data_IF_305412910056
#
_entry.id   IF_305412910056
#
_cell.length_a   1.000
_cell.length_b   1.000
_cell.length_c   1.000
_cell.angle_alpha   90.00
_cell.angle_beta   90.00
_cell.angle_gamma   90.00
#
_symmetry.space_group_name_H-M   'P 1'
#
loop_
_entity.id
_entity.type
_entity.pdbx_description
1 polymer ?
#
# COMPACT_ATOMS: atom_id res chain seq x y z
N UNK A 1 19.88 17.61 -18.83
CA UNK A 1 18.03 17.38 -19.13
C UNK A 1 17.48 17.45 -18.01
N UNK A 2 17.18 18.21 -17.31
CA UNK A 2 16.57 17.64 -16.14
C UNK A 2 14.72 17.36 -16.11
N UNK A 3 14.64 16.17 -16.75
CA UNK A 3 13.69 15.35 -16.92
C UNK A 3 12.78 15.03 -15.53
N UNK A 4 14.07 14.93 -14.73
CA UNK A 4 13.24 14.56 -13.16
C UNK A 4 12.81 15.72 -12.31
N UNK A 5 12.93 16.52 -13.16
CA UNK A 5 11.79 17.83 -12.78
C UNK A 5 10.22 18.00 -13.47
N UNK A 6 10.53 18.04 -14.98
CA UNK A 6 9.15 18.29 -15.54
C UNK A 6 8.30 17.32 -15.59
N UNK A 7 8.79 16.08 -15.97
CA UNK A 7 7.72 14.91 -15.51
C UNK A 7 6.94 14.10 -14.84
N UNK A 8 8.01 14.30 -13.90
CA UNK A 8 6.83 14.77 -11.87
C UNK A 8 5.98 15.36 -11.89
N UNK A 9 6.63 16.49 -12.31
CA UNK A 9 5.43 17.42 -11.80
C UNK A 9 4.08 17.41 -12.54
N UNK A 10 3.32 17.22 -11.76
CA UNK A 10 1.62 17.08 -11.45
C UNK A 10 1.38 15.22 -12.66
N UNK A 11 2.60 14.27 -11.75
CA UNK A 11 2.48 13.15 -12.34
C UNK A 11 1.38 12.90 -12.14
N UNK A 12 0.57 12.69 -10.52
CA UNK A 12 -0.14 12.68 -10.40
C UNK A 12 -1.61 12.84 -10.56
N UNK A 13 -1.24 14.28 -11.18
CA UNK A 13 -2.96 14.68 -11.79
C UNK A 13 -3.08 14.12 -12.90
N UNK A 14 -2.23 13.96 -13.97
CA UNK A 14 -2.19 13.06 -15.04
C UNK A 14 -2.42 11.62 -14.82
N UNK A 15 -1.94 10.42 -13.63
CA UNK A 15 -2.67 9.64 -14.05
C UNK A 15 -3.79 9.42 -13.12
N UNK A 16 -4.53 10.80 -12.42
CA UNK A 16 -5.76 10.93 -12.16
C UNK A 16 -6.72 11.26 -13.34
N UNK A 17 -6.21 11.77 -14.01
CA UNK A 17 -7.23 12.43 -15.37
C UNK A 17 -7.38 11.06 -15.96
N UNK A 18 -6.13 10.34 -16.47
CA UNK A 18 -6.21 8.80 -16.90
C UNK A 18 -7.35 7.84 -16.10
N UNK A 19 -6.97 7.92 -14.81
CA UNK A 19 -8.35 6.86 -13.91
C UNK A 19 -9.91 7.53 -14.33
N UNK A 20 -9.75 8.99 -14.18
CA UNK A 20 -11.41 8.99 -14.28
C UNK A 20 -12.10 9.62 -16.31
N UNK A 21 -10.91 9.40 -17.00
CA UNK A 21 -10.99 8.64 -18.38
C UNK A 21 -11.61 7.38 -18.67
N UNK A 22 -10.43 6.13 -17.87
CA UNK A 22 -10.80 5.08 -18.17
C UNK A 22 -12.36 4.99 -17.82
N UNK A 23 -12.65 5.06 -16.41
CA UNK A 23 -13.91 5.20 -16.28
C UNK A 23 -15.30 5.48 -16.46
N UNK A 24 -15.24 6.78 -17.33
CA UNK A 24 -16.29 7.61 -18.32
C UNK A 24 -16.40 7.02 -19.53
N UNK A 25 -15.34 6.14 -19.94
CA UNK A 25 -15.26 5.34 -21.47
C UNK A 25 -15.79 4.37 -21.12
N UNK A 26 -15.81 3.85 -19.83
CA UNK A 26 -15.99 1.52 -19.97
C UNK A 26 -17.57 1.56 -18.49
N UNK A 27 -17.84 2.63 -17.89
CA UNK A 27 -18.40 2.84 -16.66
C UNK A 27 -19.82 3.14 -17.76
N UNK A 28 -21.15 2.43 -18.06
CA UNK A 28 -22.09 2.95 -18.72
C UNK A 28 -23.55 3.41 -17.68
N UNK A 29 -23.36 2.52 -17.35
CA UNK A 29 -24.34 2.86 -15.81
C UNK A 29 -24.11 4.30 -15.34
N UNK A 30 -24.70 5.14 -15.29
CA UNK A 30 -24.58 6.83 -14.70
C UNK A 30 -24.18 7.09 -13.06
N UNK A 31 -24.95 5.60 -11.86
CA UNK A 31 -24.56 6.02 -10.72
C UNK A 31 -23.35 5.03 -11.14
N UNK A 32 -22.82 3.83 -11.07
CA UNK A 32 -21.48 3.63 -11.39
C UNK A 32 -20.95 4.16 -11.54
N UNK A 33 -20.51 5.12 -12.49
CA UNK A 33 -19.63 6.10 -13.01
C UNK A 33 -19.88 7.68 -11.86
N UNK A 34 -21.10 7.54 -11.51
CA UNK A 34 -20.60 8.83 -10.75
C UNK A 34 -19.66 8.38 -9.61
N UNK A 35 -20.13 7.18 -8.69
CA UNK A 35 -19.53 6.85 -7.25
C UNK A 35 -17.75 6.34 -7.69
N UNK A 36 -17.96 5.71 -9.05
CA UNK A 36 -16.36 5.45 -9.27
C UNK A 36 -15.44 6.61 -9.06
N UNK A 37 -16.03 7.70 -10.13
CA UNK A 37 -15.61 9.65 -10.04
C UNK A 37 -14.97 10.14 -8.96
N UNK A 38 -15.94 9.91 -7.83
CA UNK A 38 -16.29 10.78 -6.92
C UNK A 38 -14.99 9.39 -5.62
N UNK A 39 -15.27 8.66 -5.98
CA UNK A 39 -13.99 7.74 -5.16
C UNK A 39 -12.23 8.23 -5.72
N UNK A 40 -12.13 8.16 -7.28
CA UNK A 40 -10.85 8.59 -7.74
C UNK A 40 -10.58 10.13 -6.96
N UNK A 41 -12.11 10.59 -7.00
CA UNK A 41 -11.71 12.38 -6.44
C UNK A 41 -10.81 12.52 -4.92
N UNK A 42 -11.49 11.34 -4.29
CA UNK A 42 -11.11 11.27 -3.34
C UNK A 42 -9.52 10.97 -2.91
N UNK A 43 -9.17 10.00 -3.62
CA UNK A 43 -7.89 9.25 -4.05
C UNK A 43 -6.66 10.13 -4.52
N UNK A 44 -7.35 11.10 -4.56
CA UNK A 44 -6.44 12.27 -5.84
C UNK A 44 -5.99 13.61 -4.46
N UNK A 45 -6.69 13.55 -3.41
CA UNK A 45 -6.25 13.91 -2.27
C UNK A 45 -4.90 12.84 -1.26
N UNK A 46 -4.80 12.10 -1.74
CA UNK A 46 -3.86 11.03 -1.08
C UNK A 46 -2.30 11.28 -2.23
N UNK A 47 -1.31 10.57 -0.91
CA UNK A 47 -0.16 10.05 -2.25
C UNK A 47 -0.49 8.48 -3.14
N UNK A 48 -0.06 8.65 -4.33
CA UNK A 48 -0.06 7.69 -5.71
C UNK A 48 1.08 7.25 -5.87
N UNK A 49 1.76 6.39 -4.89
CA UNK A 49 2.74 6.11 -4.83
C UNK A 49 2.91 4.74 -6.17
N UNK A 50 1.90 3.84 -5.61
CA UNK A 50 2.34 2.86 -6.92
C UNK A 50 1.58 3.14 -8.70
N UNK A 51 1.11 4.30 -9.06
CA UNK A 51 1.26 4.15 -9.91
C UNK A 51 2.68 4.69 -10.66
N UNK A 52 3.24 5.75 -9.37
CA UNK A 52 4.33 6.67 -9.56
C UNK A 52 5.84 5.54 -9.37
N UNK A 53 5.82 4.11 -8.93
CA UNK A 53 6.23 3.24 -8.93
C UNK A 53 6.72 2.95 -10.17
N UNK A 54 5.41 2.41 -10.54
CA UNK A 54 4.60 1.88 -11.92
C UNK A 54 5.58 2.77 -13.37
N UNK A 55 5.09 4.03 -13.21
CA UNK A 55 5.60 4.32 -14.46
C UNK A 55 7.24 4.98 -14.37
N UNK A 56 8.07 4.78 -13.12
CA UNK A 56 9.27 5.02 -12.66
C UNK A 56 10.07 4.32 -13.53
N UNK A 57 9.67 2.72 -12.82
CA UNK A 57 9.77 1.39 -13.73
C UNK A 57 10.01 1.26 -14.87
N UNK A 58 8.81 1.53 -15.27
CA UNK A 58 8.72 1.62 -16.87
C UNK A 58 10.36 2.79 -17.66
N UNK A 59 10.40 3.59 -17.34
CA UNK A 59 11.70 4.53 -17.60
C UNK A 59 12.91 4.24 -17.12
N UNK A 60 13.02 3.39 -15.87
CA UNK A 60 14.20 3.09 -15.49
C UNK A 60 14.92 1.48 -16.48
N UNK A 61 13.72 1.43 -17.04
CA UNK A 61 14.30 0.19 -17.66
C UNK A 61 14.03 0.39 -19.63
N UNK A 62 13.78 2.00 -19.72
CA UNK A 62 14.03 2.08 -21.19
C UNK A 62 12.95 1.68 -22.19
N UNK A 63 11.94 1.68 -21.47
CA UNK A 63 10.41 1.90 -22.06
C UNK A 63 10.36 2.85 -23.35
N UNK A 64 10.38 2.44 -24.33
CA UNK A 64 10.14 3.22 -25.75
C UNK A 64 8.93 2.55 -26.43
N UNK A 65 7.42 1.92 -25.81
CA UNK A 65 7.04 1.24 -26.37
C UNK A 65 5.75 1.14 -25.52
N UNK A 66 4.47 0.75 -25.39
CA UNK A 66 3.68 0.76 -23.59
C UNK A 66 2.55 1.83 -23.70
N UNK A 67 2.28 2.03 -23.04
CA UNK A 67 1.44 3.29 -22.22
C UNK A 67 1.75 3.21 -20.71
N UNK A 68 2.90 4.06 -20.58
CA UNK A 68 3.10 3.68 -19.26
C UNK A 68 2.04 4.85 -18.51
N UNK A 69 1.47 5.86 -18.87
CA UNK A 69 0.77 6.47 -18.01
C UNK A 69 -0.81 5.30 -17.74
N UNK A 70 -1.59 4.89 -18.77
CA UNK A 70 -2.46 3.68 -18.86
C UNK A 70 -2.15 2.55 -17.96
N UNK A 71 -0.87 2.27 -17.54
CA UNK A 71 -0.62 1.03 -16.80
C UNK A 71 -0.37 1.67 -15.51
N UNK A 72 0.63 2.71 -15.25
CA UNK A 72 -0.32 3.09 -14.00
C UNK A 72 -0.99 3.98 -13.28
N UNK A 73 -2.10 4.39 -14.09
CA UNK A 73 -3.31 4.74 -13.67
C UNK A 73 -4.56 3.35 -13.38
N UNK A 74 -4.38 2.25 -14.14
CA UNK A 74 -4.42 1.29 -13.97
C UNK A 74 -3.91 0.41 -12.62
N UNK A 75 -2.73 0.49 -12.38
CA UNK A 75 -2.74 0.31 -11.01
C UNK A 75 -3.37 1.02 -9.60
N UNK A 76 -3.15 2.32 -9.63
CA UNK A 76 -3.68 3.37 -8.99
C UNK A 76 -5.12 2.97 -8.52
N UNK A 77 -5.48 2.19 -9.15
CA UNK A 77 -7.27 1.97 -9.68
C UNK A 77 -7.36 0.94 -8.87
N UNK A 78 -6.30 -0.21 -9.39
CA UNK A 78 -6.00 -1.26 -8.38
C UNK A 78 -6.26 -1.30 -6.73
N UNK A 79 -5.38 -0.19 -6.21
CA UNK A 79 -4.83 0.13 -4.91
C UNK A 79 -6.04 0.65 -4.79
N UNK A 80 -6.85 1.75 -4.93
CA UNK A 80 -7.93 1.99 -4.96
C UNK A 80 -9.19 1.47 -4.74
N UNK A 81 -9.69 -0.08 -5.39
CA UNK A 81 -10.35 -0.73 -5.55
C UNK A 81 -9.91 -1.90 -3.94
N UNK A 82 -8.98 -2.32 -4.18
CA UNK A 82 -8.39 -3.15 -2.39
C UNK A 82 -8.40 -1.80 -1.41
N UNK A 83 -8.17 -0.50 -1.17
CA UNK A 83 -8.49 0.15 -0.42
C UNK A 83 -10.12 0.29 0.02
N UNK A 84 -11.02 0.19 -1.07
CA UNK A 84 -12.34 0.09 -0.67
C UNK A 84 -12.96 -1.02 0.09
N UNK A 85 -11.93 -2.26 -0.38
CA UNK A 85 -12.48 -3.72 0.45
C UNK A 85 -12.08 -3.46 1.48
N UNK A 86 -10.55 -3.34 1.80
CA UNK A 86 -10.54 -3.27 2.83
C UNK A 86 -10.93 -2.58 4.05
N UNK A 87 -11.06 -1.36 4.05
CA UNK A 87 -11.86 -0.31 4.57
C UNK A 87 -13.17 -1.28 4.94
N UNK A 88 -14.17 -1.48 3.95
CA UNK A 88 -15.74 -2.22 4.07
C UNK A 88 -15.58 -3.18 5.16
N UNK A 89 -14.37 -4.42 4.43
CA UNK A 89 -14.14 -5.36 5.69
C UNK A 89 -13.82 -5.38 7.15
N UNK A 90 -13.02 -4.03 7.23
CA UNK A 90 -12.53 -3.74 8.49
C UNK A 90 -13.42 -3.09 9.10
N UNK A 91 -14.58 -1.96 8.53
CA UNK A 91 -15.57 -0.94 9.17
C UNK A 91 -14.95 0.08 9.13
N UNK A 92 -13.48 0.67 9.23
CA UNK A 92 -13.12 1.58 9.27
C UNK A 92 -13.10 3.30 8.33
N UNK A 93 -12.53 4.05 8.68
CA UNK A 93 -12.18 5.21 7.84
C UNK A 93 -13.88 5.70 7.29
N UNK A 94 -14.47 6.10 8.42
CA UNK A 94 -16.01 6.51 8.03
C UNK A 94 -16.44 7.56 7.14
N UNK A 95 -15.03 8.59 7.42
CA UNK A 95 -15.29 9.74 6.26
C UNK A 95 -14.95 9.57 4.85
N UNK A 96 -14.78 8.14 4.39
CA UNK A 96 -14.44 7.91 3.03
C UNK A 96 -15.89 7.85 2.59
N UNK A 97 -15.64 8.77 0.73
CA UNK A 97 -17.13 8.32 0.11
C UNK A 97 -17.42 7.06 -0.32
N UNK A 98 -17.12 5.88 0.03
CA UNK A 98 -17.51 4.28 -0.08
C UNK A 98 -18.22 3.90 1.11
N UNK A 99 -17.46 4.82 2.08
CA UNK A 99 -18.28 4.19 3.58
C UNK A 99 -19.78 4.89 3.69
N UNK A 100 -19.65 5.73 2.58
CA UNK A 100 -20.93 6.85 2.83
C UNK A 100 -22.43 6.67 1.60
N UNK A 101 -21.79 5.42 1.32
CA UNK A 101 -23.01 4.80 0.30
C UNK A 101 -23.58 3.58 0.65
N UNK A 102 -24.83 3.35 0.11
CA UNK A 102 -24.98 1.63 0.56
C UNK A 102 -24.13 0.85 -0.15
N UNK A 103 -23.58 0.03 1.01
CA UNK A 103 -22.40 -1.13 0.87
C UNK A 103 -22.94 -2.26 -0.18
N UNK A 104 -24.18 -2.51 -0.69
CA UNK A 104 -23.77 -3.43 -2.06
C UNK A 104 -23.82 -2.13 -2.75
N UNK A 105 -23.57 -1.44 -2.96
CA UNK A 105 -23.55 -0.24 -4.20
C UNK A 105 -21.65 0.28 -4.26
N UNK A 106 -20.95 0.07 -3.12
CA UNK A 106 -19.82 0.52 -2.66
C UNK A 106 -18.82 -0.83 -3.08
N UNK A 107 -19.27 -2.13 -2.91
CA UNK A 107 -18.75 -3.63 -3.00
C UNK A 107 -18.96 -3.69 -4.87
N UNK A 108 -19.87 -2.89 -5.15
CA UNK A 108 -20.03 -3.49 -6.77
C UNK A 108 -19.12 -2.27 -7.65
N UNK A 109 -19.41 -0.76 -6.98
CA UNK A 109 -18.11 0.04 -8.03
C UNK A 109 -16.39 -0.49 -7.11
N UNK A 110 -16.29 -1.04 -5.98
CA UNK A 110 -15.11 -1.64 -5.93
C UNK A 110 -14.75 -2.26 -6.89
N UNK A 111 -15.28 -4.04 -6.98
CA UNK A 111 -15.35 -5.11 -7.93
C UNK A 111 -14.96 -4.81 -9.35
N UNK A 112 -16.14 -3.80 -9.74
CA UNK A 112 -16.05 -2.94 -11.32
C UNK A 112 -14.50 -2.49 -11.27
N UNK A 113 -13.93 -1.45 -10.69
CA UNK A 113 -13.37 -0.72 -10.72
C UNK A 113 -11.76 -1.51 -10.54
N UNK A 114 -11.94 -3.08 -9.72
CA UNK A 114 -11.06 -3.77 -9.74
C UNK A 114 -10.57 -4.15 -11.16
N UNK A 115 -11.70 -4.68 -12.02
CA UNK A 115 -12.10 -5.31 -13.32
C UNK A 115 -11.18 -4.34 -14.73
N UNK A 116 -11.65 -2.82 -14.09
CA UNK A 116 -11.04 -1.88 -14.98
C UNK A 116 -9.61 -1.90 -15.23
N UNK A 117 -9.36 -2.01 -13.74
CA UNK A 117 -7.60 -1.95 -13.55
C UNK A 117 -6.65 -2.38 -14.22
N UNK A 118 -7.01 -4.32 -14.25
CA UNK A 118 -6.73 -5.07 -14.81
C UNK A 118 -6.70 -5.29 -16.35
N UNK A 119 -8.11 -4.66 -17.24
CA UNK A 119 -8.29 -4.36 -18.38
C UNK A 119 -6.91 -3.45 -18.89
N UNK A 120 -6.91 -1.96 -18.04
CA UNK A 120 -6.08 -0.80 -18.34
C UNK A 120 -4.58 -1.46 -18.21
N UNK A 121 -4.24 -1.90 -17.41
CA UNK A 121 -2.84 -2.71 -17.41
C UNK A 121 -2.22 -3.15 -18.75
N UNK A 122 -3.45 -4.28 -18.84
CA UNK A 122 -3.17 -5.05 -19.70
C UNK A 122 -3.35 -4.61 -21.35
N UNK A 123 -3.69 -3.13 -21.37
CA UNK A 123 -3.83 -2.68 -22.51
C UNK A 123 -2.36 -1.38 -22.68
N UNK A 124 -2.01 -0.87 -21.99
CA UNK A 124 -0.88 -0.47 -21.21
C UNK A 124 0.10 -1.41 -21.98
N UNK A 125 0.55 -2.42 -21.68
CA UNK A 125 1.38 -3.66 -22.72
C UNK A 125 1.22 -3.88 -23.79
N UNK A 126 2.10 -3.12 -24.55
CA UNK A 126 2.12 -3.34 -26.28
C UNK A 126 2.15 -4.60 -26.59
N UNK A 127 3.18 -5.61 -26.23
CA UNK A 127 3.37 -6.80 -26.60
C UNK A 127 2.90 -7.97 -26.35
N UNK A 128 1.94 -8.68 -27.27
CA UNK A 128 1.34 -9.58 -27.02
C UNK A 128 1.30 -10.97 -26.08
N UNK A 129 2.98 -10.77 -26.30
CA UNK A 129 2.93 -12.47 -25.05
C UNK A 129 3.14 -12.19 -23.84
N UNK A 130 4.18 -10.37 -23.62
CA UNK A 130 4.27 -10.43 -22.44
C UNK A 130 2.97 -9.68 -22.25
N UNK A 131 1.98 -9.32 -22.26
CA UNK A 131 0.35 -8.79 -21.74
C UNK A 131 -0.32 -10.44 -21.67
N UNK A 132 -0.02 -11.88 -22.23
CA UNK A 132 -0.33 -13.15 -21.65
C UNK A 132 0.51 -13.27 -19.89
N UNK A 133 1.66 -13.11 -20.08
CA UNK A 133 2.42 -13.34 -18.96
C UNK A 133 2.20 -12.60 -17.93
N UNK A 134 1.87 -10.98 -18.10
CA UNK A 134 1.30 -10.42 -16.90
C UNK A 134 0.11 -10.44 -16.55
N UNK A 135 -0.49 -10.53 -16.95
CA UNK A 135 -2.13 -11.32 -16.70
C UNK A 135 -1.95 -12.90 -16.08
N UNK A 136 -1.16 -13.40 -15.96
CA UNK A 136 -0.75 -14.59 -15.45
C UNK A 136 0.09 -14.27 -13.96
N UNK A 137 0.71 -13.52 -13.55
CA UNK A 137 1.33 -12.68 -12.87
C UNK A 137 0.70 -11.83 -12.14
N UNK A 138 -0.11 -11.29 -12.69
CA UNK A 138 -1.09 -10.15 -12.08
C UNK A 138 -1.58 -11.00 -11.35
N UNK A 139 -2.41 -12.29 -11.50
CA UNK A 139 -3.39 -12.61 -10.87
C UNK A 139 -2.97 -13.57 -9.86
N UNK A 140 -1.94 -13.37 -10.06
CA UNK A 140 -0.51 -14.48 -9.16
C UNK A 140 -0.39 -13.43 -7.97
N UNK A 141 -0.19 -12.04 -8.19
CA UNK A 141 0.24 -11.23 -7.04
C UNK A 141 -1.35 -10.61 -6.52
N UNK A 142 -2.54 -11.06 -7.27
CA UNK A 142 -3.55 -10.54 -6.55
C UNK A 142 -4.00 -11.58 -5.08
N UNK A 143 -3.37 -12.55 -5.56
CA UNK A 143 -4.37 -14.04 -4.85
C UNK A 143 -3.46 -14.47 -3.72
N UNK A 144 -2.25 -13.80 -4.11
CA UNK A 144 -1.22 -13.61 -2.98
C UNK A 144 -1.49 -12.38 -1.71
N UNK A 145 -2.10 -11.69 -2.04
CA UNK A 145 -2.70 -10.33 -1.99
C UNK A 145 -3.71 -10.71 -1.16
N UNK A 146 -4.88 -11.57 -1.37
CA UNK A 146 -5.95 -11.87 -0.81
C UNK A 146 -5.59 -12.81 0.02
N UNK A 147 -4.69 -14.00 -0.09
CA UNK A 147 -4.04 -14.80 1.12
C UNK A 147 -3.61 -14.01 2.44
N UNK A 148 -2.83 -13.25 1.83
CA UNK A 148 -2.34 -11.86 3.35
C UNK A 148 -3.60 -11.32 4.20
N UNK A 149 -4.64 -10.86 2.94
CA UNK A 149 -5.82 -10.17 3.71
C UNK A 149 -6.56 -10.82 4.10
N UNK A 150 -6.67 -11.89 4.06
CA UNK A 150 -7.37 -13.20 4.74
C UNK A 150 -6.79 -13.80 6.09
N UNK A 151 -5.66 -13.70 5.88
CA UNK A 151 -4.85 -13.70 7.41
C UNK A 151 -4.44 -12.45 8.25
N UNK A 152 -4.70 -11.57 7.88
CA UNK A 152 -4.78 -10.14 8.63
C UNK A 152 -6.83 -10.20 9.46
N UNK A 153 -7.55 -10.21 8.72
CA UNK A 153 -8.66 -10.18 9.19
C UNK A 153 -8.59 -11.43 10.33
N UNK A 154 -7.95 -12.91 10.00
CA UNK A 154 -8.83 -13.51 10.84
C UNK A 154 -7.34 -13.42 11.81
N UNK A 155 -6.40 -12.23 12.23
CA UNK A 155 -5.64 -11.92 12.89
C UNK A 155 -4.80 -13.33 13.36
N UNK A 156 -4.24 -14.13 12.18
CA UNK A 156 -3.69 -15.81 12.19
C UNK A 156 -1.71 -15.14 12.90
N UNK A 157 -1.55 -14.19 12.64
CA UNK A 157 0.17 -13.26 12.92
C UNK A 157 -0.12 -13.75 14.17
N UNK A 158 0.65 -14.64 14.67
CA UNK A 158 1.07 -14.94 16.33
C UNK A 158 1.83 -14.28 16.79
N UNK A 159 3.30 -14.41 15.73
CA UNK A 159 4.68 -14.15 16.15
C UNK A 159 5.18 -13.24 15.03
N UNK A 160 6.14 -12.84 14.95
CA UNK A 160 7.69 -11.83 14.09
C UNK A 160 7.39 -12.53 12.81
N UNK A 161 7.65 -13.92 12.60
CA UNK A 161 7.63 -15.07 11.42
C UNK A 161 6.20 -14.63 10.60
N UNK A 162 5.09 -14.82 11.19
CA UNK A 162 3.92 -14.97 11.22
C UNK A 162 3.01 -13.30 10.63
N UNK A 163 3.70 -12.75 10.99
CA UNK A 163 3.62 -10.84 10.62
C UNK A 163 4.19 -10.84 9.36
N UNK A 164 5.38 -11.01 9.23
CA UNK A 164 5.99 -10.63 8.24
C UNK A 164 5.65 -11.65 7.11
N UNK A 165 5.26 -12.91 7.03
CA UNK A 165 4.67 -13.27 6.14
C UNK A 165 3.37 -13.13 5.47
N UNK A 166 2.53 -12.69 6.47
CA UNK A 166 1.11 -11.97 6.44
C UNK A 166 1.71 -10.66 5.29
N UNK A 167 2.60 -9.46 5.76
CA UNK A 167 3.04 -8.63 5.14
C UNK A 167 3.02 -8.47 3.52
N UNK A 168 4.46 -9.55 3.65
CA UNK A 168 4.41 -10.17 2.72
C UNK A 168 4.00 -10.33 1.20
N UNK A 169 2.87 -10.70 1.81
CA UNK A 169 1.30 -11.68 0.87
C UNK A 169 0.74 -10.48 0.72
N UNK A 170 -0.06 -9.73 1.47
CA UNK A 170 -0.60 -9.18 1.76
C UNK A 170 -0.62 -7.69 0.69
N UNK A 171 0.45 -6.96 1.26
CA UNK A 171 0.73 -5.38 0.94
C UNK A 171 2.34 -5.33 -0.35
N UNK A 172 2.91 -6.31 0.28
CA UNK A 172 4.38 -6.04 -0.65
C UNK A 172 3.59 -7.09 -1.87
N UNK A 173 3.07 -7.90 -2.17
CA UNK A 173 2.51 -8.35 -3.67
C UNK A 173 2.27 -7.19 -4.12
N UNK A 174 1.84 -6.10 -3.76
CA UNK A 174 1.30 -4.90 -4.79
C UNK A 174 2.55 -4.12 -4.48
N UNK A 175 3.39 -4.07 -4.06
CA UNK A 175 4.45 -3.30 -4.60
C UNK A 175 5.18 -3.87 -5.85
N UNK A 176 5.41 -5.52 -5.84
CA UNK A 176 6.26 -6.27 -6.83
C UNK A 176 5.03 -6.05 -7.91
N UNK A 177 3.87 -6.10 -7.87
CA UNK A 177 3.20 -5.91 -8.98
C UNK A 177 3.04 -4.88 -9.76
N UNK A 178 3.23 -3.61 -8.86
CA UNK A 178 3.65 -2.04 -9.68
C UNK A 178 5.12 -1.73 -10.50
N UNK A 179 6.13 -2.34 -9.70
CA UNK A 179 7.55 -2.42 -10.03
C UNK A 179 7.46 -3.51 -11.46
N UNK A 180 6.87 -4.26 -11.55
CA UNK A 180 7.34 -5.41 -12.55
C UNK A 180 5.77 -4.87 -13.52
N UNK A 181 4.95 -4.10 -13.48
CA UNK A 181 4.08 -3.65 -14.50
C UNK A 181 4.58 -2.55 -15.29
N UNK A 182 5.07 -1.93 -14.46
CA UNK A 182 6.27 -0.54 -15.10
C UNK A 182 7.33 -1.52 -16.14
N UNK A 183 7.87 -2.41 -15.73
CA UNK A 183 9.33 -3.22 -16.36
C UNK A 183 8.26 -3.57 -17.30
N UNK A 184 7.53 -4.47 -17.65
CA UNK A 184 6.95 -5.39 -18.57
C UNK A 184 5.92 -4.23 -19.57
N UNK A 185 5.73 -3.60 -19.24
CA UNK A 185 5.16 -2.21 -20.20
C UNK A 185 6.14 -1.39 -21.20
N UNK A 186 7.33 -1.48 -20.57
CA UNK A 186 8.51 -1.09 -20.90
C UNK A 186 9.11 -2.46 -22.28
N UNK A 187 8.74 -3.40 -22.36
CA UNK A 187 8.75 -4.31 -22.70
C UNK A 187 9.70 -5.53 -22.03
N UNK A 188 9.74 -5.50 -20.83
CA UNK A 188 10.93 -6.25 -20.00
C UNK A 188 10.00 -7.91 -20.10
N UNK A 189 10.67 -9.12 -19.98
CA UNK A 189 9.77 -9.95 -19.02
C UNK A 189 9.88 -9.70 -17.61
N UNK A 190 8.63 -10.28 -16.63
CA UNK A 190 8.59 -10.11 -15.39
C UNK A 190 10.05 -10.99 -14.65
N UNK A 191 10.62 -10.13 -14.05
CA UNK A 191 11.65 -9.99 -12.93
C UNK A 191 12.06 -10.63 -11.74
N UNK A 192 12.80 -11.59 -11.43
CA UNK A 192 13.03 -11.73 -10.14
C UNK A 192 13.68 -10.97 -9.15
N UNK A 193 14.58 -10.38 -9.74
CA UNK A 193 15.58 -9.38 -9.25
C UNK A 193 14.38 -7.73 -9.00
N UNK A 194 13.61 -7.54 -9.84
CA UNK A 194 12.11 -6.55 -9.72
C UNK A 194 11.50 -7.39 -8.07
N UNK A 195 11.06 -8.27 -8.46
CA UNK A 195 10.26 -8.85 -7.46
C UNK A 195 11.32 -8.86 -5.68
N UNK A 196 12.51 -9.52 -5.89
CA UNK A 196 13.62 -8.91 -4.34
C UNK A 196 13.24 -7.49 -3.84
N UNK A 197 13.43 -6.57 -4.43
CA UNK A 197 13.99 -5.29 -4.07
C UNK A 197 12.47 -4.47 -3.63
N UNK A 198 10.95 -5.10 -4.97
CA UNK A 198 9.83 -4.18 -4.63
C UNK A 198 9.12 -4.98 -3.46
N UNK A 199 9.27 -6.30 -3.31
CA UNK A 199 9.12 -7.10 -1.68
C UNK A 199 9.47 -6.35 -0.41
N UNK A 200 11.00 -5.86 -0.08
CA UNK A 200 11.69 -5.64 0.75
C UNK A 200 10.70 -3.93 1.07
N UNK A 201 10.68 -3.52 -0.52
CA UNK A 201 10.16 -1.92 -0.44
C UNK A 201 8.60 -2.05 0.31
N UNK A 202 8.36 -3.23 0.33
CA UNK A 202 6.60 -3.00 0.48
C UNK A 202 6.70 -3.98 1.84
N UNK A 203 7.42 -4.22 2.33
CA UNK A 203 8.12 -4.63 3.89
C UNK A 203 7.92 -3.47 4.62
N UNK A 204 8.89 -2.89 4.71
CA UNK A 204 9.55 -1.45 5.00
C UNK A 204 8.27 -0.60 4.63
N UNK A 205 7.51 -0.49 3.86
CA UNK A 205 6.67 0.18 3.81
C UNK A 205 5.11 0.30 4.59
N UNK A 206 4.72 -1.29 5.08
CA UNK A 206 3.72 -1.57 5.69
C UNK A 206 4.39 -1.59 7.48
N UNK A 207 5.60 -1.80 7.67
CA UNK A 207 5.81 -1.74 8.59
C UNK A 207 5.96 0.00 9.28
N UNK A 208 6.16 0.67 8.39
CA UNK A 208 6.52 2.47 8.47
C UNK A 208 4.85 2.44 9.01
N UNK A 209 3.61 2.18 8.13
CA UNK A 209 2.84 2.47 8.49
C UNK A 209 1.85 2.12 9.73
N UNK A 210 2.34 1.02 10.22
CA UNK A 210 1.91 0.10 11.14
C UNK A 210 2.31 1.20 12.34
N UNK A 211 3.75 1.05 12.12
CA UNK A 211 4.23 2.39 13.27
C UNK A 211 3.18 3.18 13.84
N UNK A 212 2.82 4.53 12.61
CA UNK A 212 2.27 5.67 12.93
C UNK A 212 0.68 4.95 12.96
N UNK A 213 0.40 3.88 12.69
CA UNK A 213 -1.34 3.82 12.56
C UNK A 213 -1.58 3.28 14.01
N UNK A 214 -0.73 2.75 14.91
CA UNK A 214 -0.62 1.93 16.02
C UNK A 214 -0.93 3.35 17.18
N UNK A 215 -0.32 4.14 16.83
CA UNK A 215 -0.33 5.62 17.85
C UNK A 215 -1.51 6.29 17.47
N UNK A 216 -2.07 6.31 16.59
CA UNK A 216 -3.67 6.91 16.11
C UNK A 216 -4.29 6.55 17.20
N UNK A 217 -5.55 7.41 17.10
CA UNK A 217 -6.56 7.18 18.62
C UNK A 217 -7.66 8.19 18.38
N UNK A 218 -7.86 8.33 16.63
CA UNK A 218 -9.01 8.57 15.86
C UNK A 218 -9.45 7.86 15.28
N UNK A 219 -10.53 8.35 14.31
CA UNK A 219 -11.46 7.33 13.45
C UNK A 219 -10.77 6.20 13.19
N UNK A 220 -9.57 6.16 12.74
CA UNK A 220 -8.62 4.71 12.47
C UNK A 220 -7.77 4.49 13.14
N UNK A 221 -7.55 4.22 14.13
CA UNK A 221 -7.02 3.29 15.25
C UNK A 221 -6.65 1.89 15.18
N UNK A 222 -5.29 1.52 14.59
CA UNK A 222 -5.36 0.15 14.56
C UNK A 222 -5.04 -0.52 15.88
N UNK A 223 -5.01 -0.02 17.23
CA UNK A 223 -5.49 -0.40 18.52
C UNK A 223 -6.69 -0.22 18.50
N UNK A 224 -8.03 0.61 18.57
CA UNK A 224 -8.81 0.19 18.83
C UNK A 224 -10.01 -1.38 17.61
N UNK A 225 -9.02 -1.25 16.49
CA UNK A 225 -9.43 -2.47 15.97
C UNK A 225 -8.90 -3.66 15.97
N UNK A 226 -7.97 -3.37 16.87
CA UNK A 226 -7.18 -4.81 17.25
C UNK A 226 -6.25 -5.53 16.42
N UNK A 227 -6.04 -4.21 15.09
CA UNK A 227 -4.66 -4.96 14.29
C UNK A 227 -3.47 -5.51 15.07
N UNK A 228 -3.02 -6.28 14.29
CA UNK A 228 -1.92 -6.94 15.07
C UNK A 228 -0.55 -6.55 13.86
N UNK A 229 0.17 -5.70 14.34
CA UNK A 229 1.44 -5.04 13.72
C UNK A 229 2.38 -5.38 15.28
N UNK A 230 3.41 -5.35 14.20
CA UNK A 230 5.18 -5.87 14.70
C UNK A 230 5.47 -4.96 15.96
N UNK A 231 5.13 -4.01 16.05
CA UNK A 231 5.37 -3.16 17.62
C UNK A 231 4.54 -3.74 18.51
N UNK A 232 3.14 -4.16 18.03
CA UNK A 232 2.30 -4.07 19.20
C UNK A 232 2.65 -6.22 19.65
N UNK A 233 3.18 -6.70 18.66
CA UNK A 233 4.07 -8.48 18.72
C UNK A 233 5.12 -8.25 19.82
N UNK A 234 5.92 -7.28 19.20
CA UNK A 234 6.68 -7.04 20.37
C UNK A 234 6.71 -6.17 22.13
N UNK A 235 5.68 -5.79 21.92
CA UNK A 235 5.05 -5.24 22.99
C UNK A 235 4.07 -6.23 24.08
N UNK A 236 3.47 -6.96 23.56
CA UNK A 236 3.00 -8.54 24.13
C UNK A 236 4.16 -9.28 25.02
N UNK A 237 5.09 -9.56 23.88
CA UNK A 237 6.26 -10.51 24.14
C UNK A 237 7.24 -9.44 25.57
N UNK A 238 7.41 -8.39 25.48
CA UNK A 238 8.03 -7.78 26.66
C UNK A 238 7.41 -7.48 27.51
N UNK A 239 5.78 -7.36 27.55
CA UNK A 239 4.58 -7.03 28.18
C UNK A 239 5.28 -7.00 30.24
N UNK A 240 4.31 -6.53 30.94
CA UNK A 240 4.54 -6.87 32.43
C UNK A 240 3.07 -7.09 32.69
N UNK A 241 3.09 -7.29 33.94
CA UNK A 241 2.04 -7.05 35.10
C UNK A 241 0.93 -5.66 34.80
N UNK A 242 1.85 -4.83 34.60
CA UNK A 242 1.32 -3.29 34.47
C UNK A 242 0.43 -3.15 32.77
N UNK A 243 0.53 -4.28 32.53
CA UNK A 243 0.20 -4.34 30.66
C UNK A 243 -0.39 -5.02 30.31
N UNK A 244 -0.96 -5.94 31.24
CA UNK A 244 -2.31 -6.83 31.02
C UNK A 244 -3.16 -7.14 30.73
N UNK A 245 -3.80 -5.30 30.72
CA UNK A 245 -5.11 -4.69 30.13
C UNK A 245 -5.02 -4.70 28.49
N UNK A 246 -3.62 -4.58 28.28
CA UNK A 246 -3.32 -4.27 26.61
C UNK A 246 -3.48 -6.03 26.61
N UNK A 247 -3.23 -7.09 26.81
CA UNK A 247 -2.93 -8.49 26.50
C UNK A 247 -4.73 -8.62 26.42
N UNK A 248 -5.63 -8.58 27.36
CA UNK A 248 -6.28 -8.87 27.58
C UNK A 248 -7.42 -8.27 26.57
N UNK A 249 -7.32 -6.95 26.60
CA UNK A 249 -7.79 -6.59 25.31
C UNK A 249 -7.55 -6.77 23.81
N UNK A 250 -6.82 -7.28 23.48
CA UNK A 250 -6.30 -8.09 22.35
C UNK A 250 -6.76 -9.44 22.26
N UNK A 251 -7.03 -10.19 23.40
CA UNK A 251 -7.23 -11.83 23.18
C UNK A 251 -8.75 -11.28 23.30
N UNK A 252 -9.13 -10.30 23.26
CA UNK A 252 -10.87 -10.56 23.88
C UNK A 252 -11.53 -10.52 24.98
N UNK A 253 -10.78 -10.53 25.52
CA UNK A 253 -11.05 -10.50 27.57
C UNK A 253 -12.08 -9.30 28.05
N UNK A 254 -11.86 -8.43 27.02
CA UNK A 254 -12.27 -6.75 27.42
C UNK A 254 -13.24 -6.07 26.48
N UNK A 255 -13.72 -5.07 26.30
CA UNK A 255 -14.14 -4.49 25.26
C UNK A 255 -13.81 -3.00 24.87
N UNK A 256 -14.04 -2.40 24.01
CA UNK A 256 -13.52 -1.30 23.51
C UNK A 256 -13.42 -0.54 24.48
N UNK A 257 -14.85 -0.18 25.25
CA UNK A 257 -15.38 0.83 26.32
C UNK A 257 -14.13 0.69 27.69
N UNK A 258 -13.43 -0.49 27.77
CA UNK A 258 -12.34 -0.71 28.81
C UNK A 258 -10.87 -0.36 28.59
N UNK A 259 -10.68 0.70 27.43
CA UNK A 259 -9.54 0.99 26.76
C UNK A 259 -9.82 2.49 25.94
N UNK A 260 -10.80 2.93 26.06
CA UNK A 260 -11.14 4.67 25.51
C UNK A 260 -9.89 5.76 25.82
N UNK A 261 -10.33 5.97 27.50
CA UNK A 261 -9.19 6.67 28.29
C UNK A 261 -7.93 6.09 28.57
N UNK A 262 -7.18 5.22 28.04
CA UNK A 262 -5.80 4.45 28.27
C UNK A 262 -5.17 4.74 27.15
N UNK A 263 -5.38 5.74 26.09
CA UNK A 263 -4.11 6.37 25.49
C UNK A 263 -3.10 6.39 25.60
N UNK A 264 -2.91 7.34 27.19
CA UNK A 264 -1.68 7.59 27.59
C UNK A 264 -1.20 6.84 28.24
N UNK A 265 -1.46 5.64 29.03
CA UNK A 265 -0.73 4.15 29.28
C UNK A 265 -0.12 3.53 28.51
N UNK A 266 -1.28 3.47 27.40
CA UNK A 266 -0.68 2.38 26.03
C UNK A 266 0.68 3.11 25.21
N UNK A 267 0.46 4.44 25.57
CA UNK A 267 2.05 5.33 24.67
C UNK A 267 2.98 4.78 25.77
N UNK A 268 2.89 5.05 27.25
CA UNK A 268 4.01 4.49 28.32
C UNK A 268 4.32 3.45 28.06
N UNK A 269 3.47 2.17 27.83
CA UNK A 269 3.86 0.98 27.42
C UNK A 269 5.09 0.80 26.05
N UNK A 270 4.61 1.71 25.18
CA UNK A 270 5.05 1.56 23.75
C UNK A 270 6.76 2.19 24.24
N UNK A 271 6.66 2.88 24.80
CA UNK A 271 7.96 4.05 24.86
C UNK A 271 9.23 3.19 26.00
N UNK A 272 8.02 2.35 27.06
CA UNK A 272 8.85 1.65 28.09
C UNK A 272 9.88 0.48 27.22
N UNK A 273 8.90 -0.32 26.52
CA UNK A 273 9.26 -1.29 25.89
C UNK A 273 9.93 -1.54 24.64
N UNK A 274 10.41 0.05 23.86
CA UNK A 274 10.78 0.42 23.11
C UNK A 274 10.09 -0.35 21.66
N UNK A 275 8.53 -0.68 21.62
CA UNK A 275 8.13 -1.29 20.77
C UNK A 275 8.00 -0.67 19.36
N UNK A 276 8.02 1.04 19.47
CA UNK A 276 7.81 1.69 18.32
C UNK A 276 9.01 1.81 17.55
N UNK A 277 10.58 1.65 18.48
CA UNK A 277 11.48 1.42 18.25
C UNK A 277 11.71 0.42 17.10
N UNK A 278 11.54 -0.57 17.77
CA UNK A 278 11.55 -1.95 17.56
C UNK A 278 11.19 -1.98 15.73
N UNK A 279 9.44 -1.88 15.68
CA UNK A 279 9.43 -1.79 14.37
C UNK A 279 9.55 -0.55 13.34
N UNK A 280 10.13 0.06 14.15
CA UNK A 280 10.59 1.82 12.86
C UNK A 280 12.46 0.83 12.45
N UNK A 281 13.29 0.25 13.45
CA UNK A 281 14.28 -0.59 13.04
C UNK A 281 14.24 -1.92 11.55
N UNK A 282 13.32 -2.48 12.21
CA UNK A 282 12.81 -3.52 11.41
C UNK A 282 12.50 -3.03 9.78
N UNK A 283 11.40 -1.74 9.76
CA UNK A 283 11.49 -1.29 8.65
C UNK A 283 12.31 -0.82 8.29
N UNK A 284 13.42 -0.12 8.55
CA UNK A 284 14.71 0.48 8.55
C UNK A 284 15.46 -0.95 7.61
N UNK A 285 15.59 -1.90 8.20
CA UNK A 285 16.44 -2.82 7.74
C UNK A 285 15.92 -3.54 6.40
N UNK A 286 14.56 -3.26 6.43
CA UNK A 286 14.05 -3.59 4.51
C UNK A 286 14.27 -2.79 3.61
N UNK A 287 13.78 -1.28 4.28
CA UNK A 287 14.39 -0.09 3.26
C UNK A 287 16.06 -0.40 3.38
N UNK A 288 16.99 -0.77 3.88
CA UNK A 288 17.81 -0.97 3.40
C UNK A 288 18.44 -1.91 3.24
N UNK A 289 17.92 -2.89 2.67
CA UNK A 289 17.49 -4.27 1.90
C UNK A 289 17.44 -4.05 0.65
N UNK A 290 16.41 -3.02 0.64
CA UNK A 290 15.89 -2.37 -1.19
C UNK A 290 16.55 -1.78 -1.43
N UNK A 291 17.51 -0.48 -0.78
CA UNK A 291 18.38 -0.04 -1.49
C UNK A 291 19.83 -0.53 -1.99
N UNK A 292 20.21 -1.74 -1.33
CA UNK A 292 21.35 -2.96 -1.70
C UNK A 292 21.10 -3.21 -2.79
N UNK A 293 20.21 -4.21 -3.15
CA UNK A 293 19.34 -4.87 -4.37
C UNK A 293 18.96 -4.03 -5.25
N UNK A 294 18.40 -2.78 -5.01
CA UNK A 294 18.22 -1.97 -5.87
C UNK A 294 19.44 -1.23 -7.06
N UNK A 295 20.30 -0.70 -5.82
CA UNK A 295 21.62 -0.15 -6.38
C UNK A 295 22.68 -1.35 -7.29
N UNK A 296 22.10 -2.44 -6.87
CA UNK A 296 22.93 -3.66 -8.14
C UNK A 296 21.89 -4.30 -9.37
N UNK A 297 21.23 -3.54 -9.56
CA UNK A 297 20.33 -3.51 -10.42
C UNK A 297 21.04 -2.51 -11.97
N UNK A 298 20.76 -3.44 -13.31
CA UNK A 298 21.94 -2.65 -14.02
C UNK A 298 21.30 -1.70 -14.76
N UNK A 299 20.37 -0.79 -14.72
CA UNK A 299 19.88 0.47 -14.86
C UNK A 299 20.22 1.88 -14.12
N UNK A 300 20.21 3.15 -15.27
CA UNK A 300 20.53 4.15 -15.35
C UNK A 300 20.42 4.68 -13.49
N UNK A 301 21.92 5.20 -13.07
CA UNK A 301 21.61 5.69 -11.93
C UNK A 301 20.98 6.64 -11.64
N UNK A 302 20.64 7.81 -12.02
CA UNK A 302 19.46 8.84 -12.60
C UNK A 302 18.39 8.36 -12.41
N UNK A 303 17.53 7.27 -12.48
CA UNK A 303 16.49 6.26 -12.48
C UNK A 303 16.29 5.84 -10.86
N UNK A 304 17.50 5.16 -10.80
CA UNK A 304 17.28 4.45 -8.97
C UNK A 304 17.44 5.55 -8.04
N UNK A 305 18.39 6.95 -8.52
CA UNK A 305 18.33 7.96 -7.74
C UNK A 305 17.30 8.80 -7.60
N UNK A 306 16.42 9.15 -8.34
CA UNK A 306 14.85 9.53 -8.59
C UNK A 306 13.61 8.32 -8.02
N UNK A 307 13.88 7.30 -7.70
CA UNK A 307 13.22 6.32 -7.16
C UNK A 307 13.47 6.53 -5.70
N UNK A 308 14.24 7.00 -5.22
CA UNK A 308 14.66 6.67 -3.69
C UNK A 308 14.62 8.30 -3.60
N UNK A 309 14.41 9.58 -4.11
CA UNK A 309 14.03 10.64 -3.44
C UNK A 309 12.70 10.79 -4.15
N UNK A 310 11.81 10.15 -5.01
CA UNK A 310 10.43 9.90 -4.83
C UNK A 310 9.85 9.43 -3.13
N UNK A 311 10.87 8.00 -2.89
CA UNK A 311 9.96 7.53 -1.91
C UNK A 311 10.53 8.36 -0.42
N UNK A 312 11.77 9.55 -1.01
CA UNK A 312 12.49 9.71 0.21
C UNK A 312 11.63 11.33 0.71
N UNK A 313 11.23 11.98 -0.43
CA UNK A 313 9.94 13.06 0.00
C UNK A 313 8.81 12.99 0.93
N UNK A 314 8.32 11.79 0.53
CA UNK A 314 7.38 10.66 1.39
C UNK A 314 7.94 10.47 3.41
N UNK A 315 9.24 10.58 3.47
CA UNK A 315 9.77 10.22 4.61
C UNK A 315 9.85 11.54 5.50
N UNK A 316 10.05 12.61 4.68
CA UNK A 316 10.50 14.04 5.34
C UNK A 316 8.59 14.82 6.21
N UNK A 317 7.96 13.95 5.75
CA UNK A 317 6.53 14.72 5.85
C UNK A 317 6.12 14.12 7.07
N UNK A 318 6.38 12.43 7.79
CA UNK A 318 6.24 12.22 8.98
C UNK A 318 7.76 12.31 10.12
N UNK A 319 8.86 13.02 9.84
CA UNK A 319 9.54 12.92 10.70
C UNK A 319 9.42 14.15 11.45
N UNK A 320 8.46 15.21 10.82
CA UNK A 320 7.65 16.08 11.64
C UNK A 320 6.45 15.41 12.45
N UNK A 321 6.07 14.80 12.35
CA UNK A 321 4.65 13.53 13.44
C UNK A 321 5.33 13.44 14.70
N UNK A 322 6.71 12.66 14.60
CA UNK A 322 7.58 12.37 15.31
C UNK A 322 8.37 13.31 16.46
N UNK A 323 8.29 14.31 15.92
CA UNK A 323 8.92 15.59 16.71
C UNK A 323 7.80 17.14 17.24
N UNK A 324 6.49 17.08 16.59
CA UNK A 324 5.63 17.57 16.74
C UNK A 324 4.72 17.56 18.03
N UNK A 325 5.12 16.03 18.48
CA UNK A 325 4.12 15.50 19.13
C UNK A 325 5.31 15.36 20.58
N UNK A 326 6.19 15.52 20.20
CA UNK A 326 7.14 15.85 21.96
C UNK A 326 6.96 17.10 22.38
#
# INVERSE_FOLDING_TARGET
MDWVHNDWNNLNDRIGEAMKSLIRERFQSRRLQKHALDFVEDKLGEAMIFGSLTFVHYHMYGGSEGDPLMTAAGMELLILATDILDDLEDGDAPAKPWMNIPMPESLHAATSILTLSQQAMLQGIKDIRHRGEFAERLNNQLLLSANGQMMDIAGEAKDEDGYVEMIRLKSASLFVLACNAGAMCAGREWSPDIEAYAEALGLSAQMKNDVRDLVRWDDKSDFLGRKISLPLLYLMESSTEQDSWIIDYFQGRSGAEAVLDRQEQFREALERTGALLYGTVMGRMHYNRFLDLLDAMPAEDRWKEGLVRMLGDDSRINDRALRSNA
#
